data_IF_696433907722
#
_entry.id   IF_696433907722
#
_cell.length_a   1.000
_cell.length_b   1.000
_cell.length_c   1.000
_cell.angle_alpha   90.00
_cell.angle_beta   90.00
_cell.angle_gamma   90.00
#
_symmetry.space_group_name_H-M   'P 1'
#
loop_
_entity.id
_entity.type
_entity.pdbx_description
1 polymer ?
#
# COMPACT_ATOMS: atom_id res chain seq x y z
N UNK A 1 2.41 -9.31 6.56
CA UNK A 1 3.48 -10.08 6.14
C UNK A 1 4.47 -10.35 4.61
N UNK A 2 5.63 -10.45 4.58
CA UNK A 2 6.26 -10.69 2.86
C UNK A 2 5.87 -11.79 2.86
N UNK A 3 5.29 -11.95 1.54
CA UNK A 3 4.73 -12.73 0.97
C UNK A 3 6.25 -13.98 -0.18
N UNK A 4 7.15 -13.14 -0.53
CA UNK A 4 8.38 -13.82 -1.63
C UNK A 4 9.24 -14.00 -0.67
N UNK A 5 9.45 -14.96 -1.17
CA UNK A 5 11.04 -16.13 -0.47
C UNK A 5 12.32 -15.81 -1.46
N UNK A 6 13.61 -14.97 -0.71
CA UNK A 6 14.71 -14.61 -1.00
C UNK A 6 14.75 -13.54 -2.41
N UNK A 7 13.73 -12.99 -1.78
CA UNK A 7 13.18 -11.55 -2.47
C UNK A 7 14.40 -10.43 -2.39
N UNK A 8 15.26 -10.20 -1.77
CA UNK A 8 16.59 -9.21 -1.40
C UNK A 8 17.80 -10.21 -2.32
N UNK A 9 17.73 -11.02 -2.76
CA UNK A 9 19.10 -11.93 -3.82
C UNK A 9 20.60 -11.89 -2.74
N UNK A 10 20.58 -11.93 -1.66
CA UNK A 10 21.75 -11.46 -0.76
C UNK A 10 22.85 -12.64 -1.43
N UNK A 11 22.33 -13.99 -1.50
CA UNK A 11 23.34 -14.65 -2.26
C UNK A 11 23.38 -15.35 -3.70
N UNK A 12 21.94 -15.86 -3.48
CA UNK A 12 21.53 -16.46 -4.98
C UNK A 12 20.24 -16.10 -5.74
N UNK A 13 19.96 -16.98 -6.89
CA UNK A 13 18.38 -16.76 -7.00
C UNK A 13 17.66 -18.00 -6.95
N UNK A 14 18.38 -18.72 -5.79
CA UNK A 14 17.14 -20.19 -5.76
C UNK A 14 15.26 -19.15 -5.20
N UNK A 15 14.71 -20.57 -5.23
CA UNK A 15 13.23 -20.00 -5.09
C UNK A 15 12.54 -19.42 -6.27
N UNK A 16 13.43 -18.93 -6.99
CA UNK A 16 12.70 -18.26 -8.85
C UNK A 16 12.71 -19.30 -9.68
N UNK A 17 11.75 -19.38 -10.31
CA UNK A 17 11.79 -20.99 -11.68
C UNK A 17 11.84 -19.93 -12.79
N UNK A 18 12.98 -20.02 -13.77
CA UNK A 18 13.14 -19.47 -14.78
C UNK A 18 12.07 -19.73 -16.10
N UNK A 19 11.78 -18.79 -16.12
CA UNK A 19 10.25 -19.38 -17.84
C UNK A 19 11.11 -18.78 -18.64
N UNK A 20 11.95 -17.85 -18.98
CA UNK A 20 12.55 -17.85 -20.26
C UNK A 20 13.60 -17.40 -19.78
N UNK A 21 14.95 -17.16 -21.14
CA UNK A 21 16.55 -16.80 -21.23
C UNK A 21 16.95 -17.86 -19.90
N UNK A 22 18.30 -16.68 -19.82
CA UNK A 22 19.57 -17.25 -18.65
C UNK A 22 19.40 -16.39 -17.58
N UNK A 23 18.52 -15.85 -16.96
CA UNK A 23 18.63 -15.14 -15.12
C UNK A 23 19.75 -15.31 -14.55
N UNK A 24 20.63 -14.41 -13.97
CA UNK A 24 21.40 -14.55 -13.41
C UNK A 24 22.17 -14.15 -11.44
N UNK A 25 22.23 -14.63 -10.82
CA UNK A 25 22.97 -13.86 -9.74
C UNK A 25 23.81 -12.68 -10.07
N UNK A 26 23.71 -11.75 -9.05
CA UNK A 26 24.74 -10.74 -9.48
C UNK A 26 25.33 -10.20 -8.23
N UNK A 27 26.24 -10.42 -8.01
CA UNK A 27 27.12 -10.10 -7.11
C UNK A 27 27.52 -8.68 -6.20
N UNK A 28 27.09 -8.14 -6.99
CA UNK A 28 27.27 -6.30 -7.29
C UNK A 28 26.73 -5.83 -5.84
N UNK A 29 26.74 -5.32 -5.25
CA UNK A 29 26.38 -4.55 -3.95
C UNK A 29 26.52 -5.92 -3.18
N UNK A 30 24.90 -5.80 -2.81
CA UNK A 30 24.20 -6.75 -1.42
C UNK A 30 23.59 -8.05 -2.33
N UNK A 31 23.94 -8.24 -3.10
CA UNK A 31 23.28 -9.26 -4.82
C UNK A 31 21.87 -8.66 -5.37
N UNK A 32 22.38 -9.43 -6.14
CA UNK A 32 21.00 -9.29 -7.28
C UNK A 32 20.49 -10.01 -8.56
N UNK A 33 19.52 -10.10 -8.82
CA UNK A 33 18.85 -10.67 -9.96
C UNK A 33 18.81 -9.89 -11.27
N UNK A 34 20.13 -10.55 -11.81
CA UNK A 34 20.32 -9.89 -13.40
C UNK A 34 18.92 -11.10 -14.34
N UNK A 35 18.50 -9.60 -15.38
CA UNK A 35 17.98 -10.37 -16.09
C UNK A 35 17.81 -9.37 -17.58
N UNK A 36 17.95 -10.47 -18.67
CA UNK A 36 18.88 -10.05 -20.11
C UNK A 36 17.93 -10.88 -20.59
N UNK A 37 17.07 -10.33 -21.44
CA UNK A 37 16.41 -10.97 -22.10
C UNK A 37 15.58 -12.67 -21.71
N UNK A 38 15.20 -12.19 -20.56
CA UNK A 38 15.22 -13.63 -19.46
C UNK A 38 13.80 -12.48 -18.80
N UNK A 39 13.02 -13.92 -18.34
CA UNK A 39 11.89 -14.04 -17.09
C UNK A 39 11.73 -15.07 -16.12
N UNK A 40 11.77 -14.74 -15.30
CA UNK A 40 11.59 -15.19 -13.54
C UNK A 40 10.25 -15.63 -12.63
N UNK A 41 10.01 -16.52 -12.57
CA UNK A 41 8.67 -16.45 -11.57
C UNK A 41 8.77 -17.71 -10.49
N UNK A 42 8.03 -16.78 -9.63
CA UNK A 42 7.93 -17.31 -8.14
C UNK A 42 6.59 -17.60 -8.02
N UNK A 43 6.28 -18.66 -7.52
CA UNK A 43 4.73 -18.92 -6.98
C UNK A 43 4.55 -18.51 -5.33
N UNK A 44 3.75 -17.99 -5.16
CA UNK A 44 3.05 -17.21 -3.48
C UNK A 44 1.80 -17.70 -3.07
N UNK A 45 1.76 -17.66 -2.11
CA UNK A 45 0.18 -17.71 -1.34
C UNK A 45 0.04 -16.20 -0.93
N UNK A 46 -1.42 -16.35 -1.18
CA UNK A 46 -2.06 -15.04 -1.19
C UNK A 46 -3.47 -15.13 -0.58
N UNK A 47 -4.06 -13.98 0.03
CA UNK A 47 -5.78 -14.17 0.23
C UNK A 47 -6.41 -13.93 -1.05
N UNK A 48 -7.49 -14.37 -1.59
CA UNK A 48 -8.10 -14.38 -2.42
C UNK A 48 -9.38 -13.10 -2.35
N UNK A 49 -9.07 -12.61 -3.49
CA UNK A 49 -10.10 -10.82 -3.08
C UNK A 49 -10.03 -10.10 -2.17
N UNK A 50 -8.60 -10.15 -1.77
CA UNK A 50 -7.55 -9.28 -0.87
C UNK A 50 -6.37 -8.28 -1.76
N UNK A 51 -6.32 -7.27 -1.68
CA UNK A 51 -5.45 -6.40 -1.87
C UNK A 51 -4.07 -6.93 -1.81
N UNK A 52 -3.41 -6.74 -2.74
CA UNK A 52 -1.67 -6.73 -2.11
C UNK A 52 -0.81 -6.37 -2.91
N UNK A 53 0.49 -5.78 -2.79
CA UNK A 53 1.48 -4.69 -3.31
C UNK A 53 2.45 -5.64 -3.31
N UNK A 54 2.72 -5.14 -4.83
CA UNK A 54 4.30 -5.45 -5.22
C UNK A 54 4.64 -4.51 -5.57
N UNK A 55 5.87 -4.67 -4.49
CA UNK A 55 6.94 -3.63 -4.78
C UNK A 55 8.48 -4.03 -5.30
N UNK A 56 8.83 -3.62 -6.15
CA UNK A 56 10.27 -3.82 -6.72
C UNK A 56 11.36 -2.70 -6.81
N UNK A 57 12.79 -2.81 -6.95
CA UNK A 57 13.65 -1.67 -7.06
C UNK A 57 14.60 -2.63 -8.05
N UNK A 58 14.63 -1.45 -8.81
CA UNK A 58 14.53 -2.06 -10.64
C UNK A 58 16.11 -0.85 -10.64
N UNK A 59 17.42 -1.41 -11.31
CA UNK A 59 18.29 -0.60 -12.01
C UNK A 59 18.62 -1.10 -13.02
N UNK A 60 19.06 0.07 -14.13
CA UNK A 60 19.24 -0.12 -15.18
C UNK A 60 21.06 0.51 -15.42
N UNK A 61 21.67 -0.48 -15.61
CA UNK A 61 23.12 -0.27 -15.15
C UNK A 61 23.95 0.02 -16.76
N UNK A 62 23.31 0.32 -18.01
CA UNK A 62 23.95 0.49 -18.86
C UNK A 62 22.64 1.83 -19.40
N UNK A 63 22.01 2.36 -18.79
CA UNK A 63 21.34 3.73 -18.71
C UNK A 63 20.40 3.43 -20.28
N UNK A 64 20.46 2.35 -20.47
CA UNK A 64 19.51 2.13 -22.15
C UNK A 64 17.94 2.68 -22.20
N UNK A 65 17.74 2.77 -21.19
CA UNK A 65 16.03 2.97 -20.70
C UNK A 65 15.31 1.27 -21.04
N UNK A 66 15.74 0.29 -20.88
CA UNK A 66 15.05 -1.04 -20.97
C UNK A 66 14.49 -0.73 -19.83
N UNK A 67 13.17 -1.60 -20.47
CA UNK A 67 11.82 -1.96 -19.87
C UNK A 67 11.21 -3.00 -18.56
N UNK A 68 11.18 -2.94 -17.83
CA UNK A 68 10.70 -4.21 -16.99
C UNK A 68 9.41 -4.60 -16.96
N UNK A 69 8.86 -5.74 -16.61
CA UNK A 69 7.43 -5.83 -16.82
C UNK A 69 7.04 -6.68 -15.78
N UNK A 70 6.53 -6.03 -15.23
CA UNK A 70 5.14 -7.05 -13.75
C UNK A 70 4.38 -7.36 -14.13
N UNK A 71 4.52 -9.00 -13.69
CA UNK A 71 3.40 -9.78 -14.01
C UNK A 71 3.16 -10.72 -12.78
N UNK A 72 1.44 -11.15 -12.57
CA UNK A 72 0.67 -11.43 -11.60
C UNK A 72 -0.24 -12.33 -12.52
N UNK A 73 -0.01 -14.06 -12.02
CA UNK A 73 -0.76 -14.72 -12.65
C UNK A 73 -1.11 -15.96 -12.13
N UNK A 74 -1.70 -17.17 -12.62
CA UNK A 74 -2.30 -18.34 -12.07
C UNK A 74 -1.92 -19.37 -12.39
N UNK A 75 -1.07 -19.00 -13.14
CA UNK A 75 0.21 -20.03 -13.55
C UNK A 75 1.84 -19.27 -13.96
N UNK A 76 2.52 -20.02 -14.28
CA UNK A 76 3.81 -19.55 -14.62
C UNK A 76 4.23 -18.58 -15.42
N UNK A 77 4.45 -17.43 -15.62
CA UNK A 77 4.32 -16.39 -16.26
C UNK A 77 3.40 -15.85 -17.12
N UNK A 78 1.98 -16.25 -16.29
CA UNK A 78 0.85 -15.53 -16.61
C UNK A 78 0.68 -14.26 -16.25
N UNK A 79 -0.21 -13.42 -16.95
CA UNK A 79 -0.91 -12.12 -16.64
C UNK A 79 -1.88 -11.74 -16.34
N UNK A 80 -2.84 -13.13 -15.77
CA UNK A 80 -4.24 -13.01 -15.55
C UNK A 80 -4.72 -12.03 -14.80
N UNK A 81 -3.80 -11.50 -13.60
CA UNK A 81 -4.17 -10.79 -12.42
C UNK A 81 -3.56 -9.51 -12.93
N UNK A 82 -2.45 -8.92 -13.29
CA UNK A 82 -1.40 -8.29 -13.36
C UNK A 82 -0.83 -8.13 -14.80
N UNK A 83 -0.49 -7.08 -15.70
CA UNK A 83 0.57 -6.84 -16.07
C UNK A 83 1.21 -5.29 -16.47
N UNK A 84 2.35 -5.19 -16.12
CA UNK A 84 2.60 -3.70 -15.56
C UNK A 84 3.67 -3.35 -16.82
N UNK A 85 4.28 -2.81 -17.39
CA UNK A 85 5.82 -2.28 -18.35
C UNK A 85 6.07 -1.08 -18.12
N UNK A 86 6.98 -0.85 -17.43
CA UNK A 86 7.68 0.13 -17.08
C UNK A 86 9.12 0.47 -17.58
N UNK A 87 9.17 1.58 -18.11
CA UNK A 87 10.98 1.94 -18.58
C UNK A 87 11.67 2.03 -17.26
N UNK A 88 13.04 2.25 -17.52
CA UNK A 88 13.63 1.84 -16.15
C UNK A 88 14.97 2.52 -16.74
N UNK A 89 15.39 3.79 -16.53
CA UNK A 89 16.22 4.70 -17.00
C UNK A 89 17.25 5.70 -15.77
N UNK A 90 17.12 4.80 -14.29
CA UNK A 90 17.73 5.17 -13.34
C UNK A 90 19.08 4.27 -13.32
N UNK A 91 20.25 4.95 -13.05
CA UNK A 91 21.96 4.10 -13.41
C UNK A 91 22.13 3.70 -11.94
N UNK A 92 21.98 5.19 -11.08
CA UNK A 92 22.62 5.03 -9.58
C UNK A 92 21.89 4.55 -8.78
N UNK A 93 20.95 4.93 -8.26
CA UNK A 93 20.05 4.27 -7.11
C UNK A 93 18.94 3.92 -7.07
N UNK A 94 18.59 2.91 -8.31
CA UNK A 94 17.79 2.58 -8.86
C UNK A 94 16.28 3.05 -8.38
N UNK A 95 15.33 2.63 -9.19
CA UNK A 95 13.94 3.02 -9.37
C UNK A 95 12.95 2.10 -8.62
N UNK A 96 12.43 2.89 -7.96
CA UNK A 96 11.57 1.77 -6.90
C UNK A 96 10.38 1.66 -7.93
N UNK A 97 9.20 0.62 -7.96
CA UNK A 97 8.31 0.84 -8.57
C UNK A 97 7.19 -0.06 -7.49
N UNK A 98 5.96 0.56 -7.63
CA UNK A 98 5.12 -0.47 -6.46
C UNK A 98 3.45 -0.33 -7.40
N UNK A 99 3.40 -1.56 -7.69
CA UNK A 99 1.84 -1.63 -8.17
C UNK A 99 0.81 -2.78 -7.24
N UNK A 100 -0.48 -2.44 -7.45
CA UNK A 100 -1.40 -3.26 -6.66
C UNK A 100 -1.86 -4.53 -7.29
N UNK A 101 -2.61 -5.84 -6.64
CA UNK A 101 -3.20 -6.47 -7.56
C UNK A 101 -4.54 -7.16 -6.47
N UNK A 102 -5.18 -7.67 -6.57
CA UNK A 102 -6.18 -8.52 -6.39
C UNK A 102 -6.48 -9.62 -6.99
N UNK A 103 -5.69 -10.91 -6.37
CA UNK A 103 -5.83 -12.37 -6.69
C UNK A 103 -7.46 -12.56 -6.47
N UNK A 104 -7.96 -13.59 -7.05
CA UNK A 104 -9.14 -14.39 -6.87
C UNK A 104 -8.66 -15.77 -6.34
N UNK A 105 -7.53 -16.12 -6.30
CA UNK A 105 -7.26 -17.36 -5.34
C UNK A 105 -6.14 -17.13 -4.95
N UNK A 106 -5.97 -18.28 -4.02
CA UNK A 106 -5.18 -18.31 -2.77
C UNK A 106 -3.48 -18.72 -3.12
N UNK A 107 -2.84 -18.44 -4.10
CA UNK A 107 -2.07 -18.78 -5.00
C UNK A 107 -1.76 -18.23 -6.10
N UNK A 108 -0.77 -17.28 -6.41
CA UNK A 108 -0.32 -16.53 -7.43
C UNK A 108 1.11 -16.76 -7.86
N UNK A 109 1.57 -16.85 -9.42
CA UNK A 109 2.83 -16.24 -9.39
C UNK A 109 3.08 -14.82 -9.72
N UNK A 110 3.90 -14.68 -9.24
CA UNK A 110 4.64 -13.15 -9.35
C UNK A 110 5.63 -13.20 -10.14
N UNK A 111 5.96 -12.81 -11.44
CA UNK A 111 7.16 -12.45 -12.95
C UNK A 111 7.84 -11.53 -12.71
N UNK A 112 9.15 -11.14 -13.11
CA UNK A 112 9.98 -10.10 -13.70
C UNK A 112 10.01 -10.63 -14.94
N UNK A 113 9.76 -9.50 -15.89
CA UNK A 113 10.42 -10.07 -17.44
C UNK A 113 11.06 -9.07 -18.01
N UNK A 114 12.38 -8.88 -18.42
CA UNK A 114 12.70 -8.07 -18.90
C UNK A 114 13.43 -8.92 -20.78
N UNK A 115 12.60 -8.13 -21.83
CA UNK A 115 12.57 -8.45 -22.81
C UNK A 115 13.80 -7.92 -24.10
N UNK A 116 14.31 -7.25 -23.26
CA UNK A 116 15.69 -6.38 -23.91
C UNK A 116 16.95 -6.88 -23.84
N UNK A 117 18.11 -7.20 -24.54
CA UNK A 117 19.15 -7.54 -24.68
C UNK A 117 19.95 -6.60 -23.67
N UNK A 118 19.58 -5.21 -22.85
CA UNK A 118 20.20 -4.98 -21.87
C UNK A 118 20.06 -5.28 -20.83
N UNK A 119 20.87 -5.73 -19.62
CA UNK A 119 20.91 -6.20 -18.25
C UNK A 119 19.83 -4.85 -17.28
N UNK A 120 19.15 -5.47 -16.35
CA UNK A 120 18.49 -5.12 -16.04
C UNK A 120 18.68 -5.70 -14.63
N UNK A 121 19.36 -4.90 -13.07
CA UNK A 121 19.33 -5.57 -12.19
C UNK A 121 18.02 -5.44 -11.34
N UNK A 122 17.80 -6.51 -10.62
CA UNK A 122 16.56 -6.20 -9.62
C UNK A 122 17.41 -6.10 -7.97
N UNK A 123 17.29 -5.26 -7.39
CA UNK A 123 17.62 -5.24 -6.10
C UNK A 123 17.14 -5.57 -4.73
N UNK A 124 15.52 -5.53 -4.84
CA UNK A 124 14.61 -6.27 -4.53
C UNK A 124 13.22 -6.20 -4.71
N UNK A 125 12.59 -7.53 -4.10
CA UNK A 125 10.82 -7.65 -4.81
C UNK A 125 10.32 -8.21 -3.48
N UNK A 126 9.69 -7.51 -2.95
CA UNK A 126 8.45 -7.64 -1.81
C UNK A 126 7.26 -7.60 -2.26
N UNK A 127 6.19 -8.55 -2.15
CA UNK A 127 4.82 -8.42 -1.94
C UNK A 127 4.24 -9.01 -0.65
N UNK A 128 3.56 -8.05 -0.23
CA UNK A 128 2.72 -7.40 0.77
C UNK A 128 1.21 -7.73 0.85
N UNK A 129 0.26 -8.53 1.55
CA UNK A 129 -0.94 -8.45 1.98
C UNK A 129 -1.06 -6.68 2.95
N UNK A 130 -2.29 -5.71 1.80
CA UNK A 130 -2.22 -4.62 2.20
C UNK A 130 -3.15 -4.38 3.55
N UNK A 131 -3.10 -5.26 4.73
CA UNK A 131 -4.16 -5.63 5.39
C UNK A 131 -3.71 -5.77 6.95
N UNK A 132 -2.54 -5.17 7.46
CA UNK A 132 -2.33 -4.76 8.88
C UNK A 132 -3.15 -3.31 9.16
N UNK A 133 -4.37 -3.32 9.81
CA UNK A 133 -5.23 -2.20 9.95
C UNK A 133 -4.06 -1.79 11.61
N UNK A 134 -3.83 -0.22 10.78
CA UNK A 134 -2.92 0.63 11.53
C UNK A 134 -3.95 1.16 13.09
N UNK A 135 -3.42 1.61 14.02
CA UNK A 135 -4.12 2.51 14.77
C UNK A 135 -3.76 3.61 14.20
N UNK A 136 -4.48 4.62 13.96
CA UNK A 136 -4.15 5.98 13.58
C UNK A 136 -3.68 6.50 14.92
N UNK A 137 -2.54 7.72 15.06
CA UNK A 137 -2.25 8.36 16.04
C UNK A 137 -3.18 9.67 16.31
N UNK A 138 -3.38 10.01 16.33
CA UNK A 138 -4.61 11.50 16.77
C UNK A 138 -3.37 12.39 17.32
N UNK A 139 -2.87 13.16 16.07
CA UNK A 139 -1.91 14.68 16.56
C UNK A 139 -3.20 15.71 16.15
N UNK A 140 -2.42 16.99 16.62
CA UNK A 140 -3.57 18.52 16.96
C UNK A 140 -3.37 18.50 15.75
N UNK A 141 -3.95 19.51 15.52
CA UNK A 141 -3.77 20.58 14.09
C UNK A 141 -2.57 21.17 13.86
N UNK A 142 -1.94 21.83 15.15
CA UNK A 142 -1.15 22.16 15.47
C UNK A 142 0.16 21.66 15.33
N UNK A 143 0.56 20.49 15.95
CA UNK A 143 1.24 19.24 15.63
C UNK A 143 1.32 19.04 14.78
N UNK A 144 1.03 19.14 13.54
CA UNK A 144 0.49 18.36 11.98
C UNK A 144 1.03 19.44 11.59
N UNK A 145 0.74 21.41 11.23
CA UNK A 145 1.25 21.92 10.93
C UNK A 145 3.14 22.37 11.28
N UNK A 146 3.16 22.10 12.44
CA UNK A 146 4.72 22.32 12.74
C UNK A 146 5.33 21.19 11.99
N UNK A 147 4.95 19.71 11.92
CA UNK A 147 5.41 18.85 11.03
C UNK A 147 5.78 19.27 9.35
N UNK A 148 5.22 19.56 9.30
CA UNK A 148 4.59 19.94 7.92
C UNK A 148 6.16 21.07 7.53
N UNK A 149 6.22 22.16 8.57
CA UNK A 149 6.64 23.37 7.95
C UNK A 149 8.74 23.12 8.62
N UNK A 150 8.63 22.31 9.46
CA UNK A 150 9.99 21.59 9.96
C UNK A 150 10.57 21.30 9.01
N UNK A 151 10.16 20.58 7.75
CA UNK A 151 10.72 19.79 6.72
C UNK A 151 10.92 20.63 5.43
N UNK A 152 12.44 21.05 5.57
CA UNK A 152 12.86 22.10 4.66
C UNK A 152 12.79 21.36 3.64
N UNK A 153 12.48 20.34 3.02
CA UNK A 153 12.72 19.68 1.99
C UNK A 153 11.17 19.17 1.41
N UNK A 154 10.05 20.36 1.21
CA UNK A 154 8.71 19.63 0.49
C UNK A 154 9.04 19.15 -0.83
N UNK A 155 9.62 18.29 -1.11
CA UNK A 155 9.77 17.38 -2.30
C UNK A 155 8.05 17.01 -2.75
N UNK A 156 7.77 17.26 -3.37
CA UNK A 156 6.43 16.44 -4.03
C UNK A 156 5.76 15.13 -3.21
N UNK A 157 7.24 14.16 -3.29
CA UNK A 157 6.91 12.83 -3.07
C UNK A 157 6.93 12.44 -1.58
N UNK A 158 7.31 13.34 -1.04
CA UNK A 158 7.77 13.11 0.71
C UNK A 158 6.01 13.42 1.71
N UNK A 159 5.25 14.14 0.49
CA UNK A 159 3.77 13.90 1.13
C UNK A 159 2.79 12.93 1.22
N UNK A 160 3.53 11.78 0.48
CA UNK A 160 2.55 10.98 -0.01
C UNK A 160 2.88 9.57 0.80
N UNK A 161 1.85 9.02 1.06
CA UNK A 161 2.01 7.54 2.37
C UNK A 161 1.23 6.95 2.74
N UNK A 162 1.52 6.22 3.61
CA UNK A 162 0.55 5.20 3.63
C UNK A 162 0.79 6.03 5.12
N UNK A 163 -0.93 6.40 5.65
CA UNK A 163 -1.42 7.30 6.10
C UNK A 163 -0.79 6.46 8.37
N UNK A 164 -0.01 7.42 8.95
CA UNK A 164 0.24 6.84 10.39
C UNK A 164 -0.77 8.03 11.05
N UNK A 165 -0.84 8.84 10.84
CA UNK A 165 -1.77 9.98 11.47
C UNK A 165 -3.01 10.71 11.31
N UNK A 166 -4.31 10.97 12.17
CA UNK A 166 -5.00 11.33 11.95
C UNK A 166 -5.42 12.57 12.56
N UNK A 167 -5.76 13.96 12.41
CA UNK A 167 -5.83 15.16 12.96
C UNK A 167 -7.48 15.67 12.59
N UNK A 168 -7.52 16.36 13.61
CA UNK A 168 -9.06 17.45 13.40
C UNK A 168 -8.76 18.70 12.45
N UNK A 169 -9.40 18.88 11.47
CA UNK A 169 -8.89 19.81 10.71
C UNK A 169 -9.41 21.30 11.30
N UNK A 170 -9.37 22.66 10.97
CA UNK A 170 -9.30 23.97 11.80
C UNK A 170 -11.14 24.16 11.96
N UNK A 171 -11.98 23.54 10.92
CA UNK A 171 -13.56 23.91 10.72
C UNK A 171 -14.02 22.85 11.84
N UNK A 172 -13.19 21.64 12.41
CA UNK A 172 -13.97 20.78 13.24
C UNK A 172 -15.06 19.84 12.33
N UNK A 173 -15.14 19.88 11.34
CA UNK A 173 -16.16 19.68 10.67
C UNK A 173 -15.71 18.12 10.07
N UNK A 174 -13.84 18.25 9.77
CA UNK A 174 -13.69 17.32 8.90
C UNK A 174 -12.19 16.39 9.37
N UNK A 175 -11.98 15.17 9.27
CA UNK A 175 -10.23 14.94 9.69
C UNK A 175 -9.15 14.62 8.57
N UNK A 176 -8.33 14.95 8.91
CA UNK A 176 -6.92 15.27 7.78
C UNK A 176 -6.08 13.66 7.87
N UNK A 177 -5.38 13.19 7.06
CA UNK A 177 -4.43 12.24 7.42
C UNK A 177 -2.98 12.26 6.83
N UNK A 178 -2.50 12.18 8.06
CA UNK A 178 -1.04 12.78 7.23
C UNK A 178 0.32 10.98 7.47
N UNK A 179 0.80 10.98 6.92
CA UNK A 179 0.85 11.98 5.49
C UNK A 179 -0.59 11.37 4.36
N UNK A 180 -0.27 12.47 3.69
CA UNK A 180 -1.48 11.88 2.09
C UNK A 180 -1.13 10.50 1.57
N UNK A 181 -2.55 10.14 1.78
CA UNK A 181 -2.61 8.82 1.00
C UNK A 181 -2.34 8.78 -0.20
N UNK A 182 -1.51 8.00 -0.03
CA UNK A 182 -0.17 7.55 -1.81
C UNK A 182 -1.34 7.05 -3.11
N UNK A 183 -2.75 6.45 -2.80
CA UNK A 183 -3.68 5.67 -3.43
C UNK A 183 -4.66 5.60 -2.69
N UNK A 184 -5.45 5.58 -3.93
CA UNK A 184 -7.36 4.93 -3.02
C UNK A 184 -7.76 3.62 -2.53
N UNK A 185 -6.45 3.41 -2.15
CA UNK A 185 -6.67 1.67 -1.93
C UNK A 185 -6.47 1.75 -0.12
N UNK A 186 -6.70 2.75 0.76
CA UNK A 186 -6.95 3.00 2.03
C UNK A 186 -8.22 2.84 2.26
N UNK A 187 -8.97 2.10 3.42
CA UNK A 187 -9.52 2.19 3.97
C UNK A 187 -10.04 2.31 6.04
N UNK A 188 -10.35 3.92 6.13
CA UNK A 188 -10.39 4.10 7.08
C UNK A 188 -11.43 3.59 8.00
N UNK A 189 -11.63 3.08 9.08
CA UNK A 189 -12.29 2.98 10.02
C UNK A 189 -12.47 3.48 11.28
N UNK A 190 -13.47 4.41 11.36
CA UNK A 190 -13.51 5.17 12.41
C UNK A 190 -14.80 4.56 13.47
N UNK A 191 -15.06 5.07 14.57
CA UNK A 191 -16.58 5.33 15.74
C UNK A 191 -16.44 6.63 15.80
N UNK A 192 -17.81 7.07 15.50
CA UNK A 192 -17.98 8.39 16.23
C UNK A 192 -19.41 8.59 16.93
N UNK A 193 -19.63 9.54 18.01
CA UNK A 193 -21.03 9.71 18.39
C UNK A 193 -21.44 10.79 17.24
N UNK A 194 -22.95 9.82 16.96
CA UNK A 194 -24.34 10.88 16.23
C UNK A 194 -24.19 11.57 17.79
N UNK A 195 -24.51 13.02 16.87
CA UNK A 195 -25.37 13.71 17.36
C UNK A 195 -26.92 13.17 16.93
N UNK A 196 -27.52 13.61 18.10
CA UNK A 196 -29.51 13.05 17.88
C UNK A 196 -29.75 14.19 17.27
N UNK A 197 -30.70 13.76 16.21
CA UNK A 197 -31.42 14.07 15.30
C UNK A 197 -32.59 15.18 16.39
N UNK A 198 -32.88 16.33 15.96
CA UNK A 198 -33.76 16.82 16.72
C UNK A 198 -35.04 16.37 16.46
N UNK A 199 -35.10 16.23 17.82
CA UNK A 199 -37.02 15.76 17.99
C UNK A 199 -37.99 17.26 17.50
N UNK A 200 -38.71 17.00 16.56
CA UNK A 200 -39.57 17.85 15.99
C UNK A 200 -41.05 17.41 15.80
N UNK A 201 -41.63 16.08 15.88
CA UNK A 201 -42.81 16.07 15.75
C UNK A 201 -42.92 15.25 17.24
N UNK A 202 -44.26 14.73 17.64
CA UNK A 202 -44.72 13.95 18.71
C UNK A 202 -44.37 12.44 18.50
N UNK A 203 -43.93 12.39 17.50
CA UNK A 203 -44.11 10.63 16.93
C UNK A 203 -42.63 10.09 16.63
N UNK A 204 -41.54 11.17 16.91
CA UNK A 204 -40.06 11.05 16.84
C UNK A 204 -39.55 10.34 18.08
N UNK A 205 -38.65 9.35 17.58
CA UNK A 205 -37.99 8.55 18.86
C UNK A 205 -36.84 9.08 18.73
N UNK A 206 -36.60 9.16 20.34
CA UNK A 206 -34.79 8.96 20.66
C UNK A 206 -34.19 7.81 20.74
N UNK A 207 -33.15 7.99 20.35
CA UNK A 207 -31.95 7.05 19.43
C UNK A 207 -31.35 6.66 20.78
N UNK A 208 -31.61 6.42 22.04
CA UNK A 208 -30.82 6.26 23.47
C UNK A 208 -30.94 5.31 23.83
N UNK A 209 -30.07 4.45 23.97
CA UNK A 209 -30.22 2.98 25.07
C UNK A 209 -31.23 3.42 26.33
N UNK A 210 -31.90 2.74 26.14
CA UNK A 210 -33.07 2.36 27.22
C UNK A 210 -33.09 2.30 29.06
N UNK A 211 -31.22 2.26 29.45
CA UNK A 211 -31.23 2.74 30.28
C UNK A 211 -30.69 4.45 30.68
N UNK A 212 -30.56 5.73 29.62
CA UNK A 212 -30.72 6.43 29.41
C UNK A 212 -31.80 7.13 29.84
N UNK A 213 -33.46 6.77 29.13
CA UNK A 213 -34.63 6.78 29.17
C UNK A 213 -34.83 7.75 30.04
N UNK A 214 -34.40 7.25 31.55
CA UNK A 214 -35.47 8.03 32.93
C UNK A 214 -34.68 9.25 33.18
N UNK A 215 -33.29 9.45 32.55
CA UNK A 215 -32.36 10.89 32.48
C UNK A 215 -33.33 11.92 32.36
N UNK A 216 -33.47 11.65 30.67
CA UNK A 216 -34.30 12.24 29.71
C UNK A 216 -35.90 12.77 29.63
N UNK A 217 -36.19 11.50 30.70
CA UNK A 217 -37.60 12.45 31.64
C UNK A 217 -37.79 12.75 32.89
N UNK A 218 -36.43 12.88 33.71
CA UNK A 218 -36.32 13.49 34.49
C UNK A 218 -35.92 14.86 34.26
N UNK A 219 -35.15 15.16 33.81
CA UNK A 219 -34.75 16.47 33.14
C UNK A 219 -36.03 16.98 32.70
N UNK A 220 -36.71 16.53 31.74
CA UNK A 220 -37.98 17.12 31.56
C UNK A 220 -38.90 17.58 32.24
N UNK A 221 -39.05 16.91 33.18
CA UNK A 221 -39.86 17.36 35.22
C UNK A 221 -39.47 18.40 35.37
N UNK A 222 -37.77 18.52 35.83
CA UNK A 222 -37.23 19.84 36.28
C UNK A 222 -37.90 20.99 35.34
N UNK A 223 -38.02 20.80 34.09
CA UNK A 223 -37.74 21.84 33.39
C UNK A 223 -39.48 22.91 33.46
N UNK A 224 -40.47 20.97 33.78
CA UNK A 224 -41.91 21.88 33.65
C UNK A 224 -42.57 22.25 35.14
N UNK A 225 -41.95 21.98 36.02
CA UNK A 225 -41.98 22.99 37.31
C UNK A 225 -40.96 23.90 37.75
#
# INVERSE_FOLDING_TARGET
>A
TERITNGEFTSNITSWTTVSGSPAYNSTGNGRLRLNSAEVTQSITTVANKKHRLVVRVMDPSSSGSSITLKVGTSSGGTQVLTDTITVTDTGNGKILSTDFTPTTSSVFVGLANTSSDNLDIDFIRVAQDEVPIHLMYISYDAYLQGRYTKDEVTSDSQYGKPLFVYRTQDHLSFGLSPIPDGDFYTVEYEYFKTHTELSAATDTLDLPDIYVDVVVNRAKYYLY
#
